data_IF_171235024499
#
_entry.id   IF_171235024499
#
_cell.length_a   1.000
_cell.length_b   1.000
_cell.length_c   1.000
_cell.angle_alpha   90.00
_cell.angle_beta   90.00
_cell.angle_gamma   90.00
#
_symmetry.space_group_name_H-M   'P 1'
#
loop_
_entity.id
_entity.type
_entity.pdbx_description
1 polymer ?
#
# COMPACT_ATOMS: atom_id res chain seq x y z
N UNK A 1 -40.58 31.43 -14.44
CA UNK A 1 -39.64 31.64 -14.39
C UNK A 1 -38.64 30.03 -14.08
N UNK A 2 -37.01 30.07 -15.33
CA UNK A 2 -36.35 28.78 -14.71
C UNK A 2 -35.56 28.57 -13.86
N UNK A 3 -35.86 27.64 -12.79
CA UNK A 3 -35.06 27.26 -11.82
C UNK A 3 -34.29 26.43 -12.31
N UNK A 4 -32.83 27.65 -12.31
CA UNK A 4 -31.37 26.78 -12.35
C UNK A 4 -31.09 25.74 -11.51
N UNK A 5 -31.23 24.37 -11.98
CA UNK A 5 -30.73 23.47 -10.69
C UNK A 5 -29.04 23.68 -10.68
N UNK A 6 -28.93 24.62 -9.54
CA UNK A 6 -27.40 24.64 -8.76
C UNK A 6 -27.06 23.20 -8.50
N UNK A 7 -26.04 22.10 -9.77
CA UNK A 7 -25.92 20.73 -9.10
C UNK A 7 -24.27 20.75 -7.98
N UNK A 8 -24.79 20.79 -6.52
CA UNK A 8 -23.88 20.89 -6.07
C UNK A 8 -22.72 19.64 -6.22
N UNK A 9 -21.69 19.87 -6.65
CA UNK A 9 -20.54 18.92 -6.72
C UNK A 9 -20.19 17.97 -5.35
N UNK A 10 -20.52 16.90 -4.75
CA UNK A 10 -19.99 16.05 -3.84
C UNK A 10 -19.00 16.18 -3.36
N UNK A 11 -18.05 16.67 -2.58
CA UNK A 11 -16.40 16.52 -2.97
C UNK A 11 -16.83 15.45 -1.37
N UNK A 12 -16.19 14.26 -1.85
CA UNK A 12 -15.70 13.12 -1.02
C UNK A 12 -14.20 12.63 -0.61
N UNK A 13 -13.99 12.84 0.66
CA UNK A 13 -12.93 12.40 1.45
C UNK A 13 -12.43 11.39 1.97
N UNK A 14 -11.96 10.91 1.71
CA UNK A 14 -10.99 9.11 2.40
C UNK A 14 -10.05 10.15 3.34
N UNK A 15 -9.95 9.73 4.43
CA UNK A 15 -9.18 9.69 5.63
C UNK A 15 -8.27 8.28 5.63
N UNK A 16 -7.00 8.29 4.90
CA UNK A 16 -5.97 7.13 5.19
C UNK A 16 -5.11 7.29 6.57
N UNK A 17 -5.10 6.70 7.10
CA UNK A 17 -4.15 6.37 7.96
C UNK A 17 -3.15 5.17 7.68
N UNK A 18 -1.63 6.06 7.11
CA UNK A 18 -0.31 5.16 6.86
C UNK A 18 0.00 4.87 7.51
N UNK A 19 0.85 3.75 8.41
CA UNK A 19 1.62 3.53 9.05
C UNK A 19 3.13 3.53 8.82
N UNK A 20 3.94 4.33 8.81
CA UNK A 20 5.60 4.68 8.32
C UNK A 20 6.00 2.88 8.35
N UNK A 21 6.01 2.13 7.38
CA UNK A 21 7.04 1.41 6.92
C UNK A 21 8.41 1.78 6.75
N UNK A 22 9.62 0.66 7.27
CA UNK A 22 10.86 0.82 6.80
C UNK A 22 11.09 0.86 5.21
N UNK A 23 12.06 2.36 4.70
CA UNK A 23 12.31 2.32 2.98
C UNK A 23 12.85 0.91 2.67
N UNK A 24 11.95 0.89 1.89
CA UNK A 24 12.80 -0.75 1.09
C UNK A 24 14.39 -0.40 0.45
N UNK A 25 15.58 -0.72 0.90
CA UNK A 25 16.83 -0.31 0.91
C UNK A 25 17.18 -1.08 0.11
N UNK A 26 18.57 -1.12 -0.46
CA UNK A 26 19.29 -1.72 -1.73
C UNK A 26 18.20 -2.62 -2.59
N UNK A 27 19.01 -3.71 -3.20
CA UNK A 27 18.18 -5.00 -3.87
C UNK A 27 17.24 -5.82 -3.50
N UNK A 28 17.31 -6.05 -2.47
CA UNK A 28 16.61 -6.80 -1.51
C UNK A 28 16.02 -6.85 -0.31
N UNK A 29 14.60 -6.88 0.02
CA UNK A 29 14.14 -6.50 1.18
C UNK A 29 13.08 -7.46 1.90
N UNK A 30 13.30 -8.36 3.21
CA UNK A 30 12.83 -9.07 3.89
C UNK A 30 11.72 -8.35 5.22
N UNK A 31 10.50 -8.83 5.31
CA UNK A 31 10.15 -7.52 6.37
C UNK A 31 8.85 -8.73 6.78
N UNK A 32 8.32 -7.83 8.16
CA UNK A 32 6.44 -8.76 8.15
C UNK A 32 5.32 -8.44 7.72
N UNK A 33 4.64 -8.70 7.36
CA UNK A 33 3.47 -8.36 7.26
C UNK A 33 1.55 -9.45 7.21
N UNK A 34 1.34 -9.49 8.03
CA UNK A 34 -0.04 -10.18 8.79
C UNK A 34 0.37 -11.41 8.68
N UNK A 35 1.38 -11.71 9.69
CA UNK A 35 1.68 -13.01 9.93
C UNK A 35 2.81 -13.73 8.69
N UNK A 36 2.99 -13.02 7.53
CA UNK A 36 4.18 -13.73 6.79
C UNK A 36 5.32 -12.73 6.60
N UNK A 37 6.15 -14.36 6.32
CA UNK A 37 7.29 -13.27 6.09
C UNK A 37 7.59 -12.75 4.24
N UNK A 38 8.12 -11.63 4.06
CA UNK A 38 7.82 -11.46 2.27
C UNK A 38 9.28 -10.77 1.94
N UNK A 39 9.78 -11.53 0.86
CA UNK A 39 11.04 -11.32 0.38
C UNK A 39 10.67 -10.11 -1.01
N UNK A 40 10.98 -8.79 -1.16
CA UNK A 40 11.11 -8.49 -1.90
C UNK A 40 12.61 -8.04 -2.41
N UNK A 41 12.31 -8.08 -4.12
CA UNK A 41 13.47 -7.55 -5.12
C UNK A 41 13.03 -6.75 -5.93
N UNK A 42 14.10 -5.46 -6.36
CA UNK A 42 13.84 -4.83 -7.44
C UNK A 42 14.52 -5.08 -8.22
N UNK A 43 13.47 -5.14 -9.58
CA UNK A 43 13.58 -5.56 -10.90
C UNK A 43 12.99 -3.95 -11.78
N UNK A 44 13.97 -3.86 -12.35
CA UNK A 44 14.04 -2.85 -13.52
C UNK A 44 13.88 -1.24 -12.54
N UNK A 45 14.05 -0.79 -11.61
CA UNK A 45 13.57 -0.17 -10.57
C UNK A 45 11.86 -0.17 -9.64
N UNK A 46 11.25 -1.38 -10.09
CA UNK A 46 10.13 -1.58 -9.33
C UNK A 46 10.41 -2.74 -8.13
N UNK A 47 9.79 -2.79 -7.60
CA UNK A 47 10.00 -3.93 -6.44
C UNK A 47 8.53 -4.85 -6.21
N UNK A 48 9.24 -6.31 -6.40
CA UNK A 48 8.17 -7.28 -6.52
C UNK A 48 8.64 -8.19 -5.55
N UNK A 49 7.28 -8.93 -4.96
CA UNK A 49 7.36 -9.96 -4.03
C UNK A 49 7.50 -11.54 -4.87
N UNK A 50 8.46 -11.61 -4.26
CA UNK A 50 9.13 -13.14 -5.20
C UNK A 50 9.42 -14.33 -4.05
N UNK A 51 8.85 -14.05 -2.80
CA UNK A 51 8.29 -14.97 -1.57
C UNK A 51 7.73 -14.73 -1.02
N UNK A 52 6.53 -15.56 -0.23
CA UNK A 52 5.98 -14.96 0.47
C UNK A 52 5.67 -16.49 1.64
N UNK A 53 6.30 -16.33 2.68
CA UNK A 53 5.81 -17.56 3.78
C UNK A 53 5.12 -17.20 4.99
N UNK A 54 4.07 -17.91 5.35
CA UNK A 54 3.89 -17.59 6.65
C UNK A 54 4.49 -17.99 7.45
N UNK A 55 4.54 -16.87 8.88
CA UNK A 55 5.07 -16.79 9.62
C UNK A 55 4.45 -18.10 10.46
N UNK A 56 5.60 -18.73 11.37
CA UNK A 56 4.85 -20.04 12.05
C UNK A 56 4.70 -19.18 13.58
N UNK A 57 3.58 -18.91 14.35
CA UNK A 57 3.17 -18.24 15.15
C UNK A 57 3.77 -19.49 15.80
N UNK A 58 4.83 -18.67 16.96
CA UNK A 58 5.91 -19.16 17.96
C UNK A 58 5.14 -19.15 19.41
#
# INVERSE_FOLDING_TARGET
>A
MKLKSKSAALVRSLTLSIRPKPIRMGTEHVYELNGSRLRDVLVNGRWVTVAATAAVAS
#
